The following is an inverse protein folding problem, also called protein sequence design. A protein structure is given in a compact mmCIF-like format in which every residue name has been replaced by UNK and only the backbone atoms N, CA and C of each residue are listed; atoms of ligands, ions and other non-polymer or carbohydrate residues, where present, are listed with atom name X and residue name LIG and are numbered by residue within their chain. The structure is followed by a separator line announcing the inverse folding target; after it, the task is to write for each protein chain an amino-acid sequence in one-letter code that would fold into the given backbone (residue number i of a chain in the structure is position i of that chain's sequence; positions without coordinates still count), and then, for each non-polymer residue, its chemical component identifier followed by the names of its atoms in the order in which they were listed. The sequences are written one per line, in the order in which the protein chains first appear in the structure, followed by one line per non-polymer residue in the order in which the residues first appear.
data_IF_081632647110
#
_entry.id   IF_081632647110
#
_cell.length_a   1.000
_cell.length_b   1.000
_cell.length_c   1.000
_cell.angle_alpha   90.00
_cell.angle_beta   90.00
_cell.angle_gamma   90.00
#
_symmetry.space_group_name_H-M   'P 1'
#
loop_
_entity.id
_entity.type
_entity.pdbx_description
1 polymer ?
#
# COMPACT_ATOMS: atom_id res chain seq x y z
N UNK A 1 -0.42 -10.79 -1.78
CA UNK A 1 -0.63 -11.60 -0.38
C UNK A 1 0.22 -11.20 0.69
N UNK A 2 0.08 -11.05 1.91
CA UNK A 2 1.31 -10.96 2.85
C UNK A 2 1.58 -12.29 3.70
N UNK A 3 2.56 -12.51 3.42
CA UNK A 3 3.50 -13.54 4.28
C UNK A 3 2.98 -13.81 5.51
N UNK A 4 1.81 -14.31 6.52
CA UNK A 4 1.52 -13.64 7.58
C UNK A 4 2.37 -15.21 8.68
N UNK A 5 2.61 -16.15 8.41
CA UNK A 5 3.44 -16.85 8.95
C UNK A 5 4.91 -16.70 9.30
N UNK A 6 5.67 -15.58 8.41
CA UNK A 6 7.14 -15.51 7.81
C UNK A 6 7.32 -13.78 9.06
N UNK A 7 8.93 -13.81 8.97
CA UNK A 7 9.37 -12.61 9.33
C UNK A 7 9.25 -11.53 8.48
N UNK A 8 9.22 -10.25 9.65
CA UNK A 8 9.10 -8.89 8.45
C UNK A 8 10.21 -8.65 7.44
N UNK A 9 11.42 -9.56 7.68
CA UNK A 9 12.40 -8.97 6.82
C UNK A 9 11.89 -9.91 5.37
N UNK A 10 11.35 -11.50 5.76
CA UNK A 10 10.98 -11.86 4.61
C UNK A 10 10.01 -11.66 3.99
N UNK A 11 9.18 -10.83 4.51
CA UNK A 11 8.20 -9.88 3.58
C UNK A 11 8.22 -8.80 3.01
N UNK A 12 9.03 -7.78 3.49
CA UNK A 12 10.19 -6.78 2.91
C UNK A 12 10.90 -7.43 1.55
N UNK A 13 11.22 -8.50 1.60
CA UNK A 13 12.44 -9.08 0.50
C UNK A 13 12.14 -9.52 -0.23
N UNK A 14 10.60 -10.14 -0.05
CA UNK A 14 9.91 -11.25 -1.05
C UNK A 14 9.65 -10.35 -2.87
N UNK A 15 8.93 -9.06 -3.24
CA UNK A 15 8.86 -8.37 -3.59
C UNK A 15 10.25 -7.91 -4.71
N UNK A 16 11.03 -7.95 -3.93
CA UNK A 16 12.66 -7.45 -4.52
C UNK A 16 13.34 -9.01 -4.73
N UNK A 17 13.07 -10.08 -4.46
CA UNK A 17 13.87 -11.70 -3.67
C UNK A 17 15.29 -11.51 -5.52
N UNK A 18 14.25 -11.16 -7.18
CA UNK A 18 14.97 -11.07 -7.94
C UNK A 18 15.98 -10.12 -8.23
N UNK A 19 15.55 -8.73 -7.48
CA UNK A 19 16.89 -8.14 -7.68
C UNK A 19 18.33 -8.35 -7.25
N UNK A 20 17.96 -8.88 -5.80
CA UNK A 20 19.07 -9.36 -4.79
C UNK A 20 19.76 -10.30 -4.98
N UNK A 21 19.02 -11.53 -6.03
CA UNK A 21 19.59 -12.76 -6.19
C UNK A 21 20.68 -12.23 -6.69
N UNK A 22 21.89 -12.86 -6.34
CA UNK A 22 23.34 -13.17 -7.29
C UNK A 22 23.18 -13.96 -8.23
N UNK A 23 24.11 -14.09 -9.62
CA UNK A 23 24.15 -14.78 -10.96
C UNK A 23 23.67 -16.05 -10.80
N UNK A 24 24.18 -16.57 -9.56
CA UNK A 24 24.03 -17.58 -9.07
C UNK A 24 22.34 -18.37 -8.70
N UNK A 25 21.68 -17.49 -7.93
CA UNK A 25 20.60 -17.73 -7.13
C UNK A 25 20.90 -16.93 -5.49
N UNK A 26 22.15 -17.12 -5.19
CA UNK A 26 22.89 -16.72 -4.12
C UNK A 26 22.00 -15.81 -3.10
N UNK A 27 21.43 -15.24 -1.88
CA UNK A 27 20.97 -14.58 -1.13
C UNK A 27 21.94 -13.86 -0.40
N UNK A 28 22.54 -12.89 -0.62
CA UNK A 28 23.66 -12.41 0.37
C UNK A 28 22.28 -11.74 1.76
N UNK A 29 22.36 -12.75 2.97
CA UNK A 29 21.60 -12.31 3.75
C UNK A 29 22.04 -11.11 4.66
N UNK A 30 23.13 -10.70 4.59
CA UNK A 30 23.81 -9.65 5.18
C UNK A 30 22.84 -8.20 4.27
N UNK A 31 22.70 -8.40 3.30
CA UNK A 31 22.40 -7.35 2.05
C UNK A 31 20.77 -7.40 2.19
N UNK A 32 19.79 -8.86 2.46
CA UNK A 32 18.67 -8.40 2.86
C UNK A 32 18.31 -7.96 3.87
N UNK A 33 19.14 -8.26 5.42
CA UNK A 33 18.93 -7.74 6.72
C UNK A 33 19.03 -6.61 5.95
N UNK A 34 20.05 -5.92 5.69
CA UNK A 34 20.20 -4.29 5.38
C UNK A 34 19.11 -3.34 5.15
N UNK A 35 18.73 -4.17 3.88
CA UNK A 35 17.29 -3.78 2.63
C UNK A 35 16.27 -3.77 3.80
N UNK A 36 15.72 -4.73 4.69
CA UNK A 36 14.55 -5.15 5.54
C UNK A 36 14.67 -4.01 6.63
N UNK A 37 15.94 -3.51 7.34
CA UNK A 37 16.28 -2.60 8.29
C UNK A 37 15.95 -1.16 7.70
N UNK A 38 16.37 -0.76 6.34
CA UNK A 38 16.23 0.19 5.89
C UNK A 38 14.58 0.51 5.63
N UNK A 39 14.17 -0.24 5.06
CA UNK A 39 12.38 -0.10 5.02
C UNK A 39 11.69 -0.22 6.67
N UNK A 40 12.22 -0.98 7.54
CA UNK A 40 11.43 -1.20 8.72
C UNK A 40 11.63 0.77 9.29
N UNK A 41 12.63 1.44 9.86
CA UNK A 41 12.82 2.47 9.35
C UNK A 41 11.99 3.33 8.39
N UNK A 42 12.19 3.44 7.16
CA UNK A 42 11.58 4.76 6.21
C UNK A 42 9.72 4.46 6.17
N UNK A 43 9.58 3.02 6.99
CA UNK A 43 7.81 2.94 7.05
C UNK A 43 7.40 3.39 8.38
N UNK A 44 8.49 3.86 9.26
CA UNK A 44 8.38 3.47 11.08
C UNK A 44 7.74 2.37 11.39
N UNK A 45 8.12 1.38 11.24
CA UNK A 45 7.43 0.25 11.53
C UNK A 45 8.06 0.16 13.25
N UNK A 46 6.76 0.00 14.31
CA UNK A 46 6.57 -0.31 15.69
C UNK A 46 6.78 -2.16 15.34
N UNK A 47 8.47 -2.67 15.74
CA UNK A 47 8.51 -3.92 15.98
C UNK A 47 10.04 -4.01 16.62
N UNK A 48 9.95 -5.01 17.54
CA UNK A 48 11.30 -5.80 18.25
C UNK A 48 12.53 -6.12 17.38
N UNK A 49 12.40 -5.68 16.45
CA UNK A 49 13.05 -6.28 14.91
C UNK A 49 12.73 -7.24 13.68
N UNK A 50 13.63 -6.55 12.70
CA UNK A 50 12.94 -7.45 11.47
C UNK A 50 12.77 -9.18 11.34
N UNK A 51 13.29 -9.81 12.14
CA UNK A 51 13.21 -11.32 12.76
C UNK A 51 11.96 -11.44 13.37
N UNK A 52 11.55 -10.28 13.69
CA UNK A 52 9.65 -10.56 14.31
C UNK A 52 9.16 -10.92 13.20
N UNK A 53 8.08 -12.18 13.79
CA UNK A 53 7.06 -13.00 12.75
C UNK A 53 6.09 -11.28 12.83
N UNK A 54 5.55 -11.61 11.43
CA UNK A 54 4.49 -10.67 10.84
C UNK A 54 2.99 -10.90 11.74
N UNK A 55 3.32 -12.40 12.46
CA UNK A 55 1.46 -12.55 13.07
C UNK A 55 1.81 -11.76 14.40
N UNK A 56 2.67 -11.71 14.80
CA UNK A 56 2.83 -10.81 16.19
C UNK A 56 2.45 -8.95 16.15
N UNK A 57 2.65 -8.69 14.95
CA UNK A 57 2.67 -7.54 14.87
C UNK A 57 0.74 -6.83 15.31
N UNK A 58 0.46 -5.60 15.28
CA UNK A 58 -0.47 -4.86 15.30
C UNK A 58 -1.44 -5.14 14.11
N UNK A 59 -2.76 -5.12 13.58
CA UNK A 59 -3.15 -4.34 12.45
C UNK A 59 -2.27 -3.27 11.41
N UNK A 60 -2.62 -2.25 11.87
CA UNK A 60 -1.59 -1.08 11.56
C UNK A 60 -0.66 -1.08 10.98
N UNK A 61 0.44 -1.77 11.74
CA UNK A 61 1.83 -2.46 11.60
C UNK A 61 1.80 -3.58 10.14
N UNK A 62 1.11 -4.18 10.51
CA UNK A 62 1.02 -5.15 9.46
C UNK A 62 0.51 -4.57 8.14
N UNK A 63 -0.27 -3.44 7.87
CA UNK A 63 -1.00 -2.67 6.69
C UNK A 63 0.61 -1.98 6.08
N UNK A 64 1.57 -1.44 7.10
CA UNK A 64 2.42 -0.97 6.87
C UNK A 64 3.63 -1.57 6.43
N UNK A 65 3.65 -2.88 6.68
CA UNK A 65 4.62 -4.04 6.19
C UNK A 65 3.92 -4.16 4.87
N UNK A 66 2.57 -4.44 4.69
CA UNK A 66 2.56 -4.94 3.45
C UNK A 66 2.30 -3.77 2.40
N UNK A 67 1.97 -2.49 2.47
CA UNK A 67 2.27 -1.34 1.60
C UNK A 67 3.92 -1.33 1.35
N UNK A 68 4.42 -0.98 2.47
CA UNK A 68 5.91 -0.79 2.24
C UNK A 68 6.87 -1.80 1.75
N UNK A 69 6.76 -3.15 1.63
CA UNK A 69 7.13 -4.04 0.50
C UNK A 69 6.93 -3.88 -0.93
N UNK A 70 5.74 -3.15 -1.10
CA UNK A 70 5.65 -3.10 -2.59
C UNK A 70 6.33 -1.19 -2.72
N UNK A 71 6.20 -0.34 -2.39
CA UNK A 71 6.66 0.92 -2.27
C UNK A 71 8.21 1.29 -2.13
N UNK A 72 9.07 0.12 -1.43
CA UNK A 72 10.17 -0.16 -1.68
C UNK A 72 10.78 -0.16 -3.04
N UNK A 73 9.82 -0.71 -4.06
CA UNK A 73 9.72 -0.86 -5.18
C UNK A 73 9.92 0.41 -6.32
N UNK A 74 11.05 0.03 -7.56
CA UNK A 74 10.86 1.09 -8.66
C UNK A 74 9.54 0.83 -9.30
N UNK A 75 8.71 1.19 -9.13
CA UNK A 75 7.03 1.28 -9.47
C UNK A 75 6.60 1.94 -10.34
N UNK A 76 6.48 1.91 -11.58
CA UNK A 76 5.40 2.95 -12.43
C UNK A 76 4.03 3.11 -11.82
N UNK A 77 3.48 1.66 -11.16
CA UNK A 77 1.72 1.79 -11.22
C UNK A 77 1.96 0.52 -9.77
N UNK A 78 1.03 1.63 -8.89
CA UNK A 78 0.57 0.76 -7.54
C UNK A 78 -1.12 0.15 -7.40
N UNK A 79 -1.32 -0.75 -7.17
CA UNK A 79 -2.88 -0.87 -7.01
C UNK A 79 -2.77 -1.02 -5.85
N UNK A 80 -3.52 -0.88 -5.27
CA UNK A 80 -4.46 -1.12 -3.66
C UNK A 80 -5.47 -1.12 -3.71
N UNK A 81 -6.29 -2.47 -2.75
CA UNK A 81 -7.56 -2.69 -2.25
C UNK A 81 -7.88 -2.56 -0.94
N UNK A 82 -8.44 -1.70 -0.62
CA UNK A 82 -9.00 -1.05 0.36
C UNK A 82 -8.10 -1.05 1.81
N UNK A 83 -7.06 -0.23 1.45
CA UNK A 83 -5.86 0.09 2.00
C UNK A 83 -5.75 0.02 3.46
N UNK A 84 -6.61 0.83 3.82
CA UNK A 84 -7.36 1.25 5.18
C UNK A 84 -8.46 0.55 6.05
N UNK A 85 -8.67 -0.56 5.69
CA UNK A 85 -9.97 -1.25 5.87
C UNK A 85 -9.61 -1.84 7.41
N UNK A 86 -9.70 -1.64 8.56
CA UNK A 86 -9.63 -2.03 9.84
C UNK A 86 -8.99 -1.79 10.58
N UNK A 87 -8.24 -0.17 9.94
CA UNK A 87 -7.13 0.20 11.00
C UNK A 87 -7.48 1.75 11.59
N UNK A 88 -6.84 1.72 12.81
CA UNK A 88 -7.54 3.06 13.31
C UNK A 88 -7.30 4.60 12.74
N UNK A 89 -7.55 5.65 12.54
CA UNK A 89 -7.16 6.53 11.85
C UNK A 89 -6.14 7.62 11.71
N UNK A 90 -5.01 7.02 12.89
CA UNK A 90 -3.78 7.63 12.51
C UNK A 90 -2.93 6.45 11.90
N UNK A 91 -3.10 5.55 11.69
CA UNK A 91 -2.75 4.45 10.29
C UNK A 91 -3.12 4.60 9.24
N UNK A 92 -4.27 4.89 8.91
CA UNK A 92 -5.21 5.60 8.00
C UNK A 92 -4.46 6.78 7.46
N UNK A 93 -4.41 8.29 8.33
CA UNK A 93 -3.21 9.47 7.56
C UNK A 93 -2.14 9.03 7.24
N UNK A 94 -1.53 8.29 7.86
CA UNK A 94 -0.60 7.32 7.37
C UNK A 94 -0.09 7.25 6.18
N UNK A 95 -1.20 5.84 5.56
CA UNK A 95 -1.18 5.44 4.17
C UNK A 95 -1.53 6.30 3.57
N UNK A 96 -2.24 7.43 3.63
CA UNK A 96 -2.63 8.36 2.63
C UNK A 96 -1.75 9.20 2.09
N UNK A 97 -0.96 10.00 3.08
CA UNK A 97 0.93 10.32 2.80
C UNK A 97 1.63 9.40 1.89
N UNK A 98 1.80 7.78 2.04
CA UNK A 98 2.26 6.67 1.75
C UNK A 98 2.12 6.92 0.12
N UNK A 99 0.55 6.94 0.27
CA UNK A 99 0.37 7.21 -1.13
C UNK A 99 0.70 8.51 -1.98
N UNK A 100 0.25 9.89 -1.21
CA UNK A 100 0.92 10.63 -1.84
C UNK A 100 1.98 10.85 -1.87
N UNK A 101 3.22 10.69 -1.09
CA UNK A 101 4.62 10.34 -1.61
C UNK A 101 4.83 9.35 -2.94
N UNK A 102 4.12 8.89 -2.81
CA UNK A 102 4.52 7.72 -4.31
C UNK A 102 3.93 8.35 -5.62
N UNK A 103 2.63 9.14 -5.33
CA UNK A 103 2.17 10.20 -6.49
C UNK A 103 3.13 11.44 -6.89
N UNK A 104 4.07 12.00 -5.92
CA UNK A 104 4.66 13.17 -6.60
C UNK A 104 6.48 12.12 -6.63
N UNK A 105 6.76 10.57 -6.86
CA UNK A 105 7.69 10.18 -7.58
C UNK A 105 6.74 9.77 -9.07
N UNK A 106 6.07 10.08 -9.17
CA UNK A 106 5.38 9.95 -10.77
C UNK A 106 5.07 8.57 -10.57
N UNK A 107 4.76 7.60 -9.12
CA UNK A 107 3.95 6.62 -9.43
C UNK A 107 2.61 6.16 -9.63
N UNK A 108 1.75 5.93 -10.56
CA UNK A 108 0.15 5.80 -10.91
C UNK A 108 -0.02 5.01 -9.79
N UNK A 109 -1.11 5.68 -9.56
CA UNK A 109 -1.72 4.56 -8.09
C UNK A 109 -3.45 4.56 -8.43
N UNK A 110 -3.92 2.97 -8.84
CA UNK A 110 -5.80 2.90 -8.80
C UNK A 110 -5.68 2.28 -7.12
N UNK A 111 -6.52 2.85 -6.57
CA UNK A 111 -7.24 2.51 -5.13
C UNK A 111 -8.35 1.90 -4.94
N UNK A 112 -8.81 1.13 -4.72
CA UNK A 112 -10.05 0.49 -4.80
C UNK A 112 -10.28 0.70 -2.92
N UNK A 113 -11.79 1.31 -3.20
CA UNK A 113 -12.31 1.93 -1.69
C UNK A 113 -13.63 1.71 -1.56
N UNK A 114 -14.50 1.44 -0.95
CA UNK A 114 -15.90 1.14 -0.06
C UNK A 114 -16.19 2.58 0.48
N UNK A 115 -15.35 3.43 1.15
CA UNK A 115 -15.13 4.86 1.70
C UNK A 115 -15.36 5.82 0.92
N UNK A 116 -16.42 6.20 0.41
CA UNK A 116 -17.02 7.66 -0.48
C UNK A 116 -16.08 8.81 0.13
N UNK A 117 -15.74 8.99 1.43
CA UNK A 117 -14.92 9.89 1.88
C UNK A 117 -13.55 10.11 1.54
N UNK A 118 -13.18 8.56 1.82
CA UNK A 118 -11.59 8.77 1.15
C UNK A 118 -11.19 8.69 -0.13
N UNK A 119 -12.13 7.99 -1.37
CA UNK A 119 -12.18 8.40 -2.45
C UNK A 119 -11.89 9.75 -3.10
N UNK A 120 -13.01 10.50 -2.51
CA UNK A 120 -12.89 12.06 -2.51
C UNK A 120 -12.13 12.70 -2.64
N UNK A 121 -11.01 12.11 -0.71
CA UNK A 121 -9.85 13.04 -0.59
C UNK A 121 -8.89 12.52 -0.95
N UNK A 122 -8.93 11.43 -2.01
CA UNK A 122 -7.33 11.15 -2.12
C UNK A 122 -7.39 11.08 -3.70
N UNK A 123 -8.49 10.87 -4.67
CA UNK A 123 -8.64 10.36 -6.01
C UNK A 123 -8.34 12.11 -6.51
N UNK A 124 -7.48 11.89 -7.86
CA UNK A 124 -7.81 13.00 -9.18
C UNK A 124 -8.52 12.36 -10.08
N UNK A 125 -8.98 11.38 -10.24
CA UNK A 125 -10.39 10.48 -11.03
C UNK A 125 -11.06 9.55 -10.01
N UNK A 126 -12.48 9.56 -10.02
CA UNK A 126 -13.09 8.83 -9.17
C UNK A 126 -13.94 7.87 -10.41
N UNK A 127 -13.82 6.39 -10.38
CA UNK A 127 -14.59 5.34 -11.44
C UNK A 127 -15.74 5.10 -10.43
N UNK A 128 -16.71 5.21 -10.41
CA UNK A 128 -17.75 4.00 -9.78
C UNK A 128 -17.78 3.43 -10.98
N UNK A 129 -18.00 2.01 -10.07
CA UNK A 129 -19.02 0.61 -10.50
C UNK A 129 -20.19 0.02 -9.83
N UNK A 130 -20.75 -0.16 -10.61
CA UNK A 130 -21.68 -1.27 -10.04
C UNK A 130 -22.13 -2.61 -11.23
N UNK A 131 -22.31 -3.53 -10.42
CA UNK A 131 -22.56 -4.66 -11.26
C UNK A 131 -20.98 -5.17 -12.40
N UNK A 132 -20.42 -5.02 -12.07
CA UNK A 132 -18.89 -5.17 -12.38
C UNK A 132 -18.83 -4.52 -13.81
N UNK A 133 -19.32 -3.21 -14.07
CA UNK A 133 -19.54 -2.25 -14.94
C UNK A 133 -18.79 -0.90 -14.49
N UNK A 134 -18.41 -0.01 -15.35
CA UNK A 134 -18.30 1.36 -15.18
C UNK A 134 -19.06 2.00 -15.26
N UNK A 135 -20.07 2.71 -14.59
CA UNK A 135 -21.50 3.45 -14.44
C UNK A 135 -20.81 4.92 -14.70
N UNK A 136 -20.00 5.31 -13.80
CA UNK A 136 -19.24 6.87 -14.49
C UNK A 136 -17.82 7.24 -13.99
N UNK A 137 -17.38 8.24 -14.61
CA UNK A 137 -15.96 8.64 -14.21
C UNK A 137 -16.17 10.11 -13.93
N UNK A 138 -15.20 10.57 -13.15
CA UNK A 138 -15.34 12.02 -12.45
C UNK A 138 -14.06 12.36 -12.45
N UNK A 139 -13.67 13.31 -13.18
CA UNK A 139 -12.42 14.28 -12.76
C UNK A 139 -12.65 15.42 -11.67
N UNK A 140 -11.47 15.50 -10.89
CA UNK A 140 -11.59 16.62 -9.78
C UNK A 140 -11.90 17.84 -10.45
N UNK A 141 -11.06 18.22 -11.97
CA UNK A 141 -11.73 19.54 -11.87
C UNK A 141 -13.03 19.88 -12.18
N UNK A 142 -14.15 18.54 -12.55
CA UNK A 142 -15.40 19.15 -12.20
C UNK A 142 -15.56 18.88 -10.58
N UNK A 143 -15.10 18.97 -9.77
CA UNK A 143 -15.65 18.84 -8.54
C UNK A 143 -16.17 17.21 -8.30
N UNK A 144 -16.12 16.96 -7.31
CA UNK A 144 -16.86 15.62 -6.14
C UNK A 144 -18.20 16.30 -5.75
N UNK A 145 -18.96 15.90 -6.15
CA UNK A 145 -20.55 15.65 -5.93
C UNK A 145 -20.83 14.28 -5.02
N UNK A 146 -21.13 14.67 -3.83
CA UNK A 146 -21.59 12.69 -3.17
C UNK A 146 -22.43 12.42 -3.25
N UNK A 147 -23.70 13.12 -3.24
CA UNK A 147 -24.88 13.38 -3.84
C UNK A 147 -25.14 11.84 -5.21
N UNK A 148 -24.69 12.91 -5.96
CA UNK A 148 -24.17 12.25 -7.83
C UNK A 148 -23.57 10.78 -7.37
N UNK A 149 -22.57 10.88 -6.63
CA UNK A 149 -21.91 9.82 -6.79
C UNK A 149 -22.47 8.48 -5.68
N UNK A 150 -23.57 8.54 -4.72
CA UNK A 150 -24.26 7.59 -4.31
C UNK A 150 -25.18 7.56 -5.04
N UNK A 151 -26.36 8.02 -5.75
CA UNK A 151 -27.30 8.39 -6.66
C UNK A 151 -26.58 7.17 -7.96
N UNK A 152 -25.59 6.87 -8.42
CA UNK A 152 -24.93 5.81 -9.56
C UNK A 152 -24.53 5.02 -8.82
N UNK A 153 -24.37 4.82 -6.91
CA UNK A 153 -23.77 3.55 -6.85
C UNK A 153 -25.25 2.79 -6.22
N UNK A 154 -26.31 3.17 -5.77
CA UNK A 154 -27.20 2.57 -5.67
C UNK A 154 -28.53 2.00 -6.45
#
# INVERSE_FOLDING_TARGET
MMMMKTTIMRNFVLPSIEDVAGKAGFLNYTQLKKMAEENRRSFHLKCTGTNQNVNGLSGGNKQKVNLGRWLAKDLSILIVDCPTRGVDVGVKAYIYDCLREAKKKGIGTIMITDELVEAIGMADNIVVMKNGEVKKTIGRSSGFNEEEIIEVMV
#
